data_IF_711856598366
#
_entry.id   IF_711856598366
#
_cell.length_a   1.000
_cell.length_b   1.000
_cell.length_c   1.000
_cell.angle_alpha   90.00
_cell.angle_beta   90.00
_cell.angle_gamma   90.00
#
_symmetry.space_group_name_H-M   'P 1'
#
loop_
_entity.id
_entity.type
_entity.pdbx_description
1 polymer ?
#
# COMPACT_ATOMS: atom_id res chain seq x y z
N UNK A 1 -10.62 13.99 -2.34
CA UNK A 1 -11.04 15.28 -1.72
C UNK A 1 -11.74 15.74 -2.26
N UNK A 2 -11.91 16.63 -3.30
CA UNK A 2 -12.39 17.49 -4.34
C UNK A 2 -13.30 17.09 -4.89
N UNK A 3 -13.50 15.46 -5.25
CA UNK A 3 -14.67 14.68 -6.06
C UNK A 3 -15.52 14.36 -4.73
N UNK A 4 -15.12 14.30 -3.59
CA UNK A 4 -15.88 13.60 -2.23
C UNK A 4 -16.92 14.73 -1.90
N UNK A 5 -16.20 16.44 -1.81
CA UNK A 5 -16.88 17.58 -1.66
C UNK A 5 -17.80 17.97 -2.21
N UNK A 6 -17.87 17.90 -3.37
CA UNK A 6 -18.37 18.38 -4.60
C UNK A 6 -19.92 17.55 -4.88
N UNK A 7 -19.58 16.35 -3.75
CA UNK A 7 -20.68 15.16 -4.01
C UNK A 7 -21.62 15.70 -2.89
N UNK A 8 -20.78 15.74 -1.63
CA UNK A 8 -21.48 15.60 -0.26
C UNK A 8 -22.11 16.84 0.27
N UNK A 9 -21.01 17.69 0.65
CA UNK A 9 -20.89 19.12 0.79
C UNK A 9 -19.16 19.95 1.27
N UNK A 10 -18.62 20.81 0.94
CA UNK A 10 -17.68 21.54 1.49
C UNK A 10 -17.63 21.83 2.67
N UNK A 11 -16.79 21.97 3.78
CA UNK A 11 -16.72 22.67 4.68
C UNK A 11 -17.34 23.97 4.73
N UNK A 12 -17.71 24.60 5.89
CA UNK A 12 -18.11 25.74 5.79
C UNK A 12 -17.01 26.48 5.94
N UNK A 13 -15.76 26.16 6.34
CA UNK A 13 -14.67 27.38 6.21
C UNK A 13 -13.61 27.41 4.94
N UNK A 14 -14.40 26.32 4.39
CA UNK A 14 -13.51 26.22 2.52
C UNK A 14 -13.57 27.33 1.76
N UNK A 15 -12.89 27.68 1.33
CA UNK A 15 -12.77 28.52 -0.21
C UNK A 15 -13.94 28.59 -0.81
N UNK A 16 -14.37 29.42 -1.43
CA UNK A 16 -15.47 29.78 -2.06
C UNK A 16 -14.74 29.66 -4.05
N UNK A 17 -13.93 29.70 -4.43
CA UNK A 17 -13.18 29.70 -5.76
C UNK A 17 -12.87 28.51 -5.92
N UNK A 18 -12.67 28.23 -7.31
CA UNK A 18 -12.12 26.92 -7.12
C UNK A 18 -10.61 26.66 -7.44
N UNK A 19 -9.84 27.55 -7.79
CA UNK A 19 -8.71 28.17 -7.60
C UNK A 19 -7.77 27.52 -5.81
N UNK A 20 -8.83 28.48 -5.12
CA UNK A 20 -8.45 28.24 -3.80
C UNK A 20 -8.92 27.24 -3.14
N UNK A 21 -10.04 26.68 -3.54
CA UNK A 21 -10.27 25.19 -3.31
C UNK A 21 -9.10 24.00 -3.52
N UNK A 22 -8.92 24.19 -4.49
CA UNK A 22 -7.34 23.37 -5.19
C UNK A 22 -6.59 23.56 -4.08
N UNK A 23 -6.25 24.80 -3.61
CA UNK A 23 -4.66 24.83 -2.79
C UNK A 23 -5.31 24.35 -1.27
N UNK A 24 -6.01 24.68 -0.89
CA UNK A 24 -7.10 24.14 0.12
C UNK A 24 -6.61 22.63 0.13
N UNK A 25 -7.13 21.98 -0.74
CA UNK A 25 -7.45 20.49 -0.96
C UNK A 25 -5.74 20.02 -0.75
N UNK A 26 -4.72 20.80 -1.57
CA UNK A 26 -3.73 20.11 -1.71
C UNK A 26 -3.22 20.32 0.36
N UNK A 27 -3.44 21.81 0.73
CA UNK A 27 -2.83 21.95 1.86
C UNK A 27 -3.43 20.84 3.16
N UNK A 28 -4.50 20.41 2.82
CA UNK A 28 -4.96 19.28 3.37
C UNK A 28 -4.19 17.93 3.41
N UNK A 29 -3.84 17.38 2.06
CA UNK A 29 -3.09 16.06 1.45
C UNK A 29 -1.35 16.50 2.15
N UNK A 30 -1.08 17.77 2.16
CA UNK A 30 -0.01 17.61 3.06
C UNK A 30 0.03 17.51 4.38
N UNK A 31 -0.63 18.52 5.29
CA UNK A 31 -0.89 17.82 6.57
C UNK A 31 -1.51 16.20 6.97
N UNK A 32 -2.17 16.32 6.25
CA UNK A 32 -2.77 14.62 6.37
C UNK A 32 -1.29 13.50 6.42
N UNK A 33 -0.72 13.85 5.06
CA UNK A 33 0.62 13.20 5.17
C UNK A 33 1.69 13.39 6.17
N UNK A 34 2.02 14.51 6.53
CA UNK A 34 3.04 15.26 7.67
C UNK A 34 2.58 13.78 9.22
N UNK A 35 1.12 14.11 9.44
CA UNK A 35 0.81 13.68 10.60
C UNK A 35 0.94 12.38 10.59
N UNK A 36 0.64 11.94 9.62
CA UNK A 36 0.35 9.95 9.28
C UNK A 36 1.98 9.51 9.19
N UNK A 37 3.31 10.48 8.55
CA UNK A 37 4.23 10.07 8.84
C UNK A 37 4.75 9.77 10.33
N UNK A 38 4.15 11.01 10.97
CA UNK A 38 4.75 11.18 12.24
C UNK A 38 4.18 9.89 13.25
N UNK A 39 3.11 9.85 12.84
CA UNK A 39 2.16 8.25 13.00
C UNK A 39 3.24 7.05 13.11
N UNK A 40 3.93 6.66 12.02
CA UNK A 40 4.46 5.71 11.83
C UNK A 40 5.96 5.69 12.49
N UNK A 41 6.62 6.92 12.40
CA UNK A 41 8.21 6.87 13.15
C UNK A 41 7.55 6.78 14.46
N UNK A 42 6.67 7.53 15.13
CA UNK A 42 6.17 7.00 16.54
C UNK A 42 5.69 5.76 16.74
N UNK A 43 5.66 4.73 15.77
CA UNK A 43 4.86 3.32 15.79
C UNK A 43 3.80 3.56 16.59
N UNK A 44 3.01 4.42 16.28
CA UNK A 44 1.60 4.48 16.90
C UNK A 44 0.37 3.54 15.85
N UNK A 45 1.14 2.76 14.88
CA UNK A 45 0.51 1.85 14.11
C UNK A 45 0.60 0.41 13.80
N UNK A 46 -0.36 -0.04 14.80
CA UNK A 46 -0.18 -1.68 14.72
C UNK A 46 -0.04 -2.35 13.06
N UNK A 47 1.12 -3.10 12.83
CA UNK A 47 1.18 -3.78 11.99
C UNK A 47 -0.40 -4.72 12.36
N UNK A 48 -0.47 -5.35 11.20
CA UNK A 48 -1.97 -6.55 11.09
C UNK A 48 -1.31 -7.51 11.66
N UNK A 49 -2.52 -8.39 12.63
CA UNK A 49 -2.22 -9.65 13.09
C UNK A 49 -1.19 -10.62 12.33
N UNK A 50 -0.57 -11.11 12.47
CA UNK A 50 0.36 -12.17 11.73
C UNK A 50 1.04 -11.66 10.41
N UNK A 51 1.29 -10.22 10.21
CA UNK A 51 2.05 -10.22 9.24
C UNK A 51 3.40 -9.83 9.41
N UNK A 52 4.22 -10.37 10.41
CA UNK A 52 5.58 -10.19 10.47
C UNK A 52 5.90 -11.44 10.63
N UNK A 53 5.17 -12.34 11.74
CA UNK A 53 4.78 -13.89 11.17
C UNK A 53 5.21 -14.41 10.06
N UNK A 54 4.69 -13.83 9.05
CA UNK A 54 4.60 -14.92 7.93
C UNK A 54 5.55 -14.00 7.08
N UNK A 55 6.01 -12.99 7.24
CA UNK A 55 7.44 -12.68 6.64
C UNK A 55 8.07 -13.01 7.20
N UNK A 56 8.63 -13.79 8.28
CA UNK A 56 9.69 -13.97 9.31
C UNK A 56 9.50 -15.50 8.54
N UNK A 57 8.82 -16.16 8.44
CA UNK A 57 8.27 -17.57 8.28
C UNK A 57 8.76 -17.57 6.01
N UNK A 58 8.37 -16.38 5.97
CA UNK A 58 8.53 -16.88 4.29
C UNK A 58 10.14 -16.39 4.31
N UNK A 59 10.89 -15.43 4.55
CA UNK A 59 12.36 -15.36 4.66
C UNK A 59 12.75 -16.14 5.38
N UNK A 60 12.73 -16.98 6.46
CA UNK A 60 13.52 -18.06 6.72
C UNK A 60 13.62 -19.59 6.02
N UNK A 61 12.67 -19.38 5.02
CA UNK A 61 12.46 -20.64 3.98
C UNK A 61 13.08 -20.04 2.58
N UNK A 62 13.72 -18.81 2.85
CA UNK A 62 14.45 -18.12 1.57
C UNK A 62 13.30 -18.10 0.81
N UNK A 63 12.19 -17.67 0.73
CA UNK A 63 11.00 -16.79 -0.06
C UNK A 63 11.62 -15.31 0.16
N UNK A 64 11.40 -15.37 -1.37
CA UNK A 64 11.82 -13.68 -1.76
C UNK A 64 10.04 -12.94 -1.34
N UNK A 65 10.55 -11.75 -0.50
CA UNK A 65 9.02 -10.99 -0.06
C UNK A 65 9.36 -9.56 -0.99
N UNK A 66 7.70 -8.84 -1.76
CA UNK A 66 7.94 -7.58 -2.03
C UNK A 66 6.49 -7.32 -1.32
N UNK A 67 7.25 -5.47 -1.09
CA UNK A 67 5.50 -4.98 -1.18
C UNK A 67 5.21 -4.17 -2.28
N UNK A 68 4.15 -4.31 -2.82
CA UNK A 68 3.45 -3.39 -3.64
C UNK A 68 2.53 -2.70 -3.50
N UNK A 69 2.48 -1.43 -3.63
CA UNK A 69 1.60 -0.07 -2.97
C UNK A 69 1.05 0.63 -4.55
N UNK A 70 0.01 0.89 -4.28
CA UNK A 70 -0.63 2.58 -5.24
C UNK A 70 0.20 3.98 -4.31
N UNK A 71 0.72 3.73 -2.83
CA UNK A 71 0.64 4.58 -2.03
C UNK A 71 1.92 5.03 -2.39
N UNK A 72 2.61 6.41 -2.15
CA UNK A 72 3.92 7.22 -1.83
C UNK A 72 4.65 6.29 -1.58
N UNK A 73 5.89 6.20 -1.89
CA UNK A 73 6.93 5.37 -1.82
C UNK A 73 7.47 5.05 -0.38
N UNK A 74 7.98 6.88 -0.09
CA UNK A 74 7.97 7.31 1.10
C UNK A 74 7.24 6.64 2.29
N UNK A 75 5.73 6.55 2.45
CA UNK A 75 5.42 6.34 3.58
C UNK A 75 5.30 4.47 3.50
N UNK A 76 5.35 4.00 2.14
CA UNK A 76 5.89 2.85 2.16
C UNK A 76 7.13 1.88 2.57
N UNK A 77 7.50 2.66 2.63
CA UNK A 77 9.29 2.64 2.69
C UNK A 77 9.31 2.79 4.28
N UNK A 78 8.80 3.74 5.33
CA UNK A 78 8.87 4.51 6.58
C UNK A 78 8.03 3.31 6.89
N UNK A 79 6.79 2.68 6.77
CA UNK A 79 5.60 1.85 7.45
C UNK A 79 6.77 0.63 6.91
N UNK A 80 7.71 -0.30 6.28
CA UNK A 80 8.33 -1.13 6.48
C UNK A 80 9.72 -1.25 7.38
N UNK A 81 10.62 0.40 7.01
CA UNK A 81 11.48 0.02 8.44
C UNK A 81 11.45 0.42 9.79
N UNK A 82 10.23 0.86 9.83
CA UNK A 82 9.72 1.91 11.40
C UNK A 82 8.81 0.38 12.46
N UNK A 83 7.85 -0.40 11.18
CA UNK A 83 7.37 -1.28 11.89
C UNK A 83 7.67 -2.79 11.63
N UNK A 84 8.40 -2.84 10.45
CA UNK A 84 8.89 -4.27 10.65
C UNK A 84 10.07 -4.56 10.62
N UNK A 85 11.00 -3.30 11.06
CA UNK A 85 12.47 -3.32 11.39
C UNK A 85 13.63 -3.22 10.44
N UNK A 86 14.25 -2.97 10.69
CA UNK A 86 15.90 -2.78 9.61
C UNK A 86 16.00 -3.50 9.04
N UNK A 87 16.50 -5.13 9.64
CA UNK A 87 16.48 -6.53 9.79
C UNK A 87 16.10 -6.78 8.31
N UNK A 88 14.04 -6.86 8.48
CA UNK A 88 13.37 -7.15 7.83
C UNK A 88 13.18 -6.19 5.98
N UNK A 89 13.46 -4.68 6.65
CA UNK A 89 13.44 -4.34 5.25
C UNK A 89 14.40 -4.05 3.96
N UNK A 90 15.83 -4.55 4.51
CA UNK A 90 16.80 -4.78 3.96
C UNK A 90 16.57 -5.93 3.23
N UNK A 91 15.66 -6.91 3.94
CA UNK A 91 15.04 -8.31 2.71
C UNK A 91 13.85 -7.99 2.24
N UNK A 92 13.46 -6.90 1.96
CA UNK A 92 12.20 -6.80 0.97
C UNK A 92 12.74 -5.36 0.07
N UNK A 93 11.81 -6.24 -1.17
CA UNK A 93 11.85 -5.05 -2.11
C UNK A 93 10.34 -4.33 -2.18
N UNK A 94 10.37 -3.18 -2.44
CA UNK A 94 9.27 -1.86 -2.16
C UNK A 94 9.01 -1.43 -3.70
N UNK A 95 7.85 -1.49 -4.30
CA UNK A 95 7.61 -1.51 -5.34
C UNK A 95 6.15 -0.19 -4.84
N UNK A 96 6.46 1.09 -4.93
CA UNK A 96 4.90 2.03 -4.59
C UNK A 96 4.98 2.97 -5.65
N UNK A 97 4.32 4.10 -5.25
CA UNK A 97 3.92 5.13 -6.37
C UNK A 97 3.61 4.94 -7.80
N UNK A 98 4.32 5.58 -8.00
CA UNK A 98 4.28 5.98 -10.14
C UNK A 98 5.68 5.71 -10.90
N UNK A 99 6.01 3.81 -9.72
CA UNK A 99 6.30 2.97 -10.92
C UNK A 99 6.32 2.44 -11.47
N UNK A 100 5.15 2.18 -11.62
CA UNK A 100 4.67 1.47 -12.93
C UNK A 100 3.38 2.86 -13.58
N UNK A 101 3.27 3.32 -14.94
CA UNK A 101 2.37 3.90 -15.36
C UNK A 101 0.89 3.78 -15.30
N UNK A 102 0.47 2.44 -14.88
CA UNK A 102 -0.85 2.27 -15.07
C UNK A 102 -1.07 1.28 -13.85
N UNK A 103 -1.89 1.82 -12.55
CA UNK A 103 -2.17 1.80 -11.39
C UNK A 103 -3.48 0.40 -11.36
N UNK A 104 -3.43 -0.21 -10.32
CA UNK A 104 -4.66 -1.37 -9.89
C UNK A 104 -5.45 -0.60 -10.28
N UNK A 105 -6.57 -1.58 -11.18
CA UNK A 105 -6.66 -3.09 -11.57
C UNK A 105 -5.72 -3.54 -12.10
N UNK A 106 -4.63 -2.83 -13.25
CA UNK A 106 -3.67 -3.17 -13.72
C UNK A 106 -2.96 -4.00 -13.42
N UNK A 107 -2.39 -4.90 -14.05
CA UNK A 107 -1.24 -6.12 -13.40
C UNK A 107 0.10 -5.29 -13.27
N UNK A 108 0.52 -4.21 -13.80
CA UNK A 108 1.53 -4.04 -13.94
C UNK A 108 2.53 -4.07 -13.08
N UNK A 109 2.18 -3.68 -11.62
CA UNK A 109 3.37 -3.60 -10.44
C UNK A 109 3.06 -4.98 -10.03
N UNK A 110 2.74 -5.87 -10.18
CA UNK A 110 3.12 -6.88 -9.71
C UNK A 110 3.50 -8.58 -11.05
N UNK A 111 3.74 -7.46 -12.03
CA UNK A 111 4.47 -8.33 -12.83
C UNK A 111 5.91 -7.62 -13.05
N UNK A 112 5.90 -6.12 -12.75
CA UNK A 112 7.06 -5.43 -11.94
C UNK A 112 7.87 -6.42 -10.93
N UNK A 113 7.11 -6.81 -10.07
CA UNK A 113 7.90 -7.11 -8.77
C UNK A 113 7.88 -8.73 -9.22
N UNK A 114 7.48 -9.23 -10.19
CA UNK A 114 7.73 -10.77 -10.41
C UNK A 114 9.19 -11.01 -11.58
N UNK A 115 9.30 -10.14 -12.52
CA UNK A 115 10.65 -9.67 -13.02
C UNK A 115 11.52 -8.91 -12.60
N UNK A 116 11.15 -7.81 -11.74
CA UNK A 116 12.91 -7.61 -10.81
C UNK A 116 12.94 -9.06 -9.47
N UNK A 117 12.19 -9.76 -9.14
CA UNK A 117 12.64 -10.56 -8.49
C UNK A 117 12.87 -12.01 -8.79
N UNK A 118 12.53 -12.19 -10.01
CA UNK A 118 13.08 -13.38 -11.06
C UNK A 118 12.40 -14.47 -10.49
N UNK A 119 11.04 -14.14 -10.62
CA UNK A 119 9.99 -15.33 -10.15
C UNK A 119 8.86 -15.50 -11.21
N UNK A 120 8.29 -16.70 -11.26
CA UNK A 120 7.09 -16.94 -12.42
C UNK A 120 5.88 -16.59 -11.49
N UNK A 121 5.25 -15.59 -12.37
CA UNK A 121 4.19 -15.24 -11.78
C UNK A 121 2.61 -16.34 -10.88
N UNK A 122 2.96 -17.47 -12.06
CA UNK A 122 1.82 -18.65 -11.33
C UNK A 122 2.75 -18.98 -10.21
N UNK A 123 4.11 -18.89 -9.53
CA UNK A 123 4.36 -19.21 -8.51
C UNK A 123 3.97 -18.58 -7.38
N UNK A 124 3.85 -16.97 -7.22
CA UNK A 124 3.96 -15.77 -6.71
C UNK A 124 2.11 -16.28 -6.03
N UNK A 125 2.35 -15.73 -4.93
CA UNK A 125 1.19 -15.58 -3.49
C UNK A 125 0.73 -14.02 -3.33
N UNK A 126 -0.38 -13.30 -3.42
CA UNK A 126 -0.09 -11.71 -3.22
C UNK A 126 -1.34 -12.03 -1.88
N UNK A 127 -0.73 -11.33 -1.04
CA UNK A 127 -1.67 -11.02 0.08
C UNK A 127 -2.36 -9.50 -0.37
N UNK A 128 -3.65 -9.39 -0.23
CA UNK A 128 -4.55 -8.46 -0.58
C UNK A 128 -5.72 -8.08 0.56
N UNK A 129 -6.20 -6.62 -0.01
CA UNK A 129 -7.09 -6.71 0.95
C UNK A 129 -8.46 -6.09 0.36
N UNK A 130 -8.02 -5.68 -1.40
CA UNK A 130 -9.35 -4.79 -2.26
C UNK A 130 -9.68 -5.69 -3.40
N UNK A 131 -11.07 -5.54 -4.02
CA UNK A 131 -11.37 -5.97 -4.81
C UNK A 131 -10.19 -5.54 -5.92
N UNK A 132 -10.03 -4.30 -5.98
CA UNK A 132 -9.14 -3.60 -7.44
C UNK A 132 -7.65 -3.97 -7.19
N UNK A 133 -7.24 -4.32 -6.00
CA UNK A 133 -5.92 -5.71 -5.91
C UNK A 133 -5.92 -6.93 -6.16
N UNK A 134 -7.19 -7.41 -5.88
CA UNK A 134 -6.87 -8.83 -6.12
C UNK A 134 -7.38 -8.93 -8.01
N UNK A 135 -8.15 -8.03 -8.59
CA UNK A 135 -8.39 -8.22 -9.77
C UNK A 135 -6.71 -7.99 -10.63
N UNK A 136 -6.13 -6.80 -10.28
CA UNK A 136 -4.29 -6.88 -10.37
C UNK A 136 -3.85 -8.39 -10.57
N UNK A 137 -3.91 -8.46 -8.87
CA UNK A 137 -2.98 -9.84 -8.78
C UNK A 137 -3.56 -11.21 -9.50
N UNK A 138 -4.73 -11.32 -10.01
CA UNK A 138 -5.42 -12.38 -10.75
C UNK A 138 -4.98 -12.08 -12.19
N UNK A 139 -5.07 -10.60 -12.96
CA UNK A 139 -4.88 -10.33 -13.88
C UNK A 139 -3.00 -10.29 -14.72
N UNK A 140 -2.48 -10.05 -13.21
CA UNK A 140 -0.91 -10.58 -12.81
C UNK A 140 -0.61 -12.07 -13.30
N UNK A 141 -1.37 -13.12 -13.51
CA UNK A 141 -1.59 -14.70 -13.28
C UNK A 141 -1.17 -15.64 -11.86
N UNK A 142 -1.04 -14.37 -11.11
CA UNK A 142 -0.84 -14.91 -9.51
C UNK A 142 -1.70 -15.42 -8.69
N UNK A 143 -1.62 -16.01 -7.63
CA UNK A 143 -2.64 -16.82 -6.47
C UNK A 143 -2.87 -15.82 -5.60
N UNK A 144 -3.94 -15.40 -5.07
CA UNK A 144 -4.02 -14.10 -4.07
C UNK A 144 -4.87 -14.76 -2.72
N UNK A 145 -4.40 -14.16 -1.93
CA UNK A 145 -5.24 -14.39 -0.50
C UNK A 145 -5.66 -13.29 -0.12
N UNK A 146 -7.06 -12.95 0.08
CA UNK A 146 -7.98 -12.11 -0.03
C UNK A 146 -7.95 -11.91 1.78
N UNK A 147 -7.52 -11.03 2.52
CA UNK A 147 -7.35 -10.43 4.01
C UNK A 147 -8.16 -9.41 4.31
N UNK A 148 -9.69 -9.59 4.14
CA UNK A 148 -10.56 -8.56 4.85
C UNK A 148 -9.98 -6.79 5.85
N UNK A 149 -9.80 -6.11 5.30
CA UNK A 149 -9.46 -4.92 6.12
C UNK A 149 -10.49 -4.01 6.95
N UNK A 150 -10.32 -2.92 7.68
CA UNK A 150 -11.77 -1.96 8.05
C UNK A 150 -12.07 -1.57 7.59
N UNK A 151 -12.12 -1.56 6.44
CA UNK A 151 -13.06 -0.98 5.43
C UNK A 151 -14.04 -1.10 5.05
N UNK A 152 -14.51 -2.28 4.99
CA UNK A 152 -15.27 -3.18 4.69
C UNK A 152 -16.92 -2.22 6.29
N UNK A 153 -15.91 -1.87 7.16
CA UNK A 153 -16.30 -0.98 8.07
C UNK A 153 -15.66 -0.54 8.84
N UNK A 154 -14.90 1.10 9.19
CA UNK A 154 -14.32 1.92 9.82
C UNK A 154 -13.44 1.40 10.24
N UNK A 155 -12.27 1.90 9.59
CA UNK A 155 -10.48 2.38 10.21
C UNK A 155 -9.39 2.08 9.47
N UNK A 156 -8.83 2.65 8.93
CA UNK A 156 -7.68 2.69 8.41
C UNK A 156 -6.80 1.97 8.01
N UNK A 157 -6.44 2.08 6.55
CA UNK A 157 -5.57 0.99 5.56
C UNK A 157 -4.27 0.96 6.15
N UNK A 158 -3.99 -0.59 6.99
CA UNK A 158 -2.65 -0.11 7.50
C UNK A 158 -2.20 -1.77 6.54
N UNK A 159 -1.01 -1.65 5.89
CA UNK A 159 -0.69 -2.80 5.09
C UNK A 159 -1.52 -4.11 4.17
N UNK A 160 -0.80 -3.56 2.68
CA UNK A 160 -1.50 -4.35 1.50
C UNK A 160 -0.14 -4.28 0.69
N UNK A 161 0.54 -5.28 1.03
CA UNK A 161 0.87 -6.22 -0.30
C UNK A 161 1.77 -7.31 -0.02
N UNK A 162 2.13 -8.08 0.30
CA UNK A 162 3.33 -9.41 0.45
C UNK A 162 3.02 -10.74 -0.86
N UNK A 163 4.10 -9.93 -1.87
CA UNK A 163 4.20 -11.07 -2.69
C UNK A 163 5.18 -12.12 -2.31
N UNK A 164 4.86 -13.19 -1.98
CA UNK A 164 5.74 -13.86 -1.61
C UNK A 164 5.74 -15.28 -2.75
N UNK A 165 6.57 -16.18 -3.45
CA UNK A 165 7.01 -17.25 -3.55
C UNK A 165 8.30 -17.95 -4.04
N UNK A 166 8.62 -18.94 -3.78
CA UNK A 166 9.64 -19.45 -4.00
C UNK A 166 9.85 -19.91 -5.30
#
# INVERSE_FOLDING_TARGET
MTAYFNKTEWPAKAPKTDEERKEFVASLHKRKTELFMALIEKKLLPLRPGVQRLIDEALGKGVKVAVCSTSNEKAVSAIVSCLLGPDRAEKITIFAGDVVPRKKPDPAIYLLAATTLEVDPSSCVVVEDSNIGLSAAKAAGMKCIVTKSGYNFLSVKYFCMIVVVS
#
